data_IF_638983815241
#
_entry.id   IF_638983815241
#
_cell.length_a   1.000
_cell.length_b   1.000
_cell.length_c   1.000
_cell.angle_alpha   90.00
_cell.angle_beta   90.00
_cell.angle_gamma   90.00
#
_symmetry.space_group_name_H-M   'P 1'
#
loop_
_entity.id
_entity.type
_entity.pdbx_description
1 polymer ?
#
# COMPACT_ATOMS: atom_id res chain seq x y z
N UNK A 1 13.20 -12.01 2.76
CA UNK A 1 12.86 -11.17 1.62
C UNK A 1 12.17 -10.00 1.70
N UNK A 2 12.30 -9.38 1.58
CA UNK A 2 11.55 -7.93 1.81
C UNK A 2 11.83 -7.04 0.39
N UNK A 3 10.30 -5.97 -0.14
CA UNK A 3 10.47 -5.29 -1.32
C UNK A 3 10.85 -4.08 -0.39
N UNK A 4 11.73 -3.27 -0.94
CA UNK A 4 11.82 -1.81 -0.40
C UNK A 4 12.52 -0.66 -1.80
N UNK A 5 10.95 0.45 -1.55
CA UNK A 5 11.04 1.10 -2.69
C UNK A 5 11.17 2.68 -1.98
N UNK A 6 11.97 3.52 -2.46
CA UNK A 6 12.57 5.04 -2.38
C UNK A 6 12.08 5.68 -2.87
N UNK A 7 11.17 7.10 -2.76
CA UNK A 7 11.34 7.92 -3.90
C UNK A 7 11.34 9.39 -3.04
N UNK A 8 12.39 10.31 -3.73
CA UNK A 8 11.98 11.28 -3.66
C UNK A 8 10.96 12.44 -3.71
N UNK A 9 10.08 13.07 -2.88
CA UNK A 9 8.81 13.76 -3.53
C UNK A 9 9.03 15.23 -2.69
N UNK A 10 9.06 16.53 -4.10
CA UNK A 10 9.45 17.62 -3.79
C UNK A 10 8.08 18.56 -2.94
N UNK A 11 7.47 18.24 -2.13
CA UNK A 11 6.10 18.67 -1.47
C UNK A 11 6.71 17.85 0.47
N UNK A 12 6.21 19.05 1.10
CA UNK A 12 6.88 18.86 2.63
C UNK A 12 5.78 17.41 3.16
N UNK A 13 6.18 16.87 3.87
CA UNK A 13 6.16 15.60 5.28
C UNK A 13 4.47 15.85 5.35
N UNK A 14 3.98 17.15 5.28
CA UNK A 14 2.76 16.81 5.80
C UNK A 14 1.54 16.14 4.62
N UNK A 15 1.89 17.28 3.38
CA UNK A 15 1.41 17.08 2.36
C UNK A 15 1.63 15.28 2.06
N UNK A 16 2.74 15.10 2.26
CA UNK A 16 2.59 13.37 1.36
C UNK A 16 2.12 12.36 2.46
N UNK A 17 1.92 13.07 3.68
CA UNK A 17 1.25 12.43 5.10
C UNK A 17 -0.75 12.44 4.81
N UNK A 18 -0.57 13.17 4.34
CA UNK A 18 -2.04 13.33 3.94
C UNK A 18 -2.79 12.73 2.57
N UNK A 19 -1.86 12.49 1.81
CA UNK A 19 -1.68 11.53 0.53
C UNK A 19 -2.12 10.15 1.02
N UNK A 20 -1.29 9.96 1.90
CA UNK A 20 -1.72 8.36 2.33
C UNK A 20 -2.23 7.87 3.31
N UNK A 21 -2.85 8.72 4.16
CA UNK A 21 -3.64 8.21 5.41
C UNK A 21 -5.24 9.20 5.12
N UNK A 22 -5.30 10.02 4.12
CA UNK A 22 -6.90 10.39 3.76
C UNK A 22 -6.65 9.15 2.59
N UNK A 23 -8.43 8.59 2.82
CA UNK A 23 -8.51 7.45 2.03
C UNK A 23 -9.28 8.28 0.84
N UNK A 24 -10.24 9.49 0.70
CA UNK A 24 -10.07 10.00 -0.45
C UNK A 24 -9.05 10.33 -1.74
N UNK A 25 -8.03 11.01 -1.02
CA UNK A 25 -6.10 11.02 -1.57
C UNK A 25 -6.02 9.86 -2.20
N UNK A 26 -5.82 8.29 -1.27
CA UNK A 26 -5.29 7.80 -1.17
C UNK A 26 -5.71 6.74 -2.75
N UNK A 27 -6.84 6.74 -3.01
CA UNK A 27 -7.91 6.09 -3.71
C UNK A 27 -7.38 6.87 -4.83
N UNK A 28 -6.96 7.80 -5.30
CA UNK A 28 -6.81 8.80 -6.13
C UNK A 28 -5.34 8.17 -6.66
N UNK A 29 -4.63 8.13 -6.34
CA UNK A 29 -3.12 7.53 -6.71
C UNK A 29 -3.02 5.92 -6.87
N UNK A 30 -3.22 4.82 -5.38
CA UNK A 30 -3.44 3.78 -5.39
C UNK A 30 -4.46 3.26 -6.72
N UNK A 31 -5.70 4.05 -6.90
CA UNK A 31 -6.49 3.36 -7.77
C UNK A 31 -7.12 2.26 -7.24
N UNK A 32 -8.24 2.86 -6.03
CA UNK A 32 -8.77 1.89 -5.37
C UNK A 32 -10.19 2.22 -5.21
N UNK A 33 -11.18 2.14 -4.43
CA UNK A 33 -12.56 2.41 -4.09
C UNK A 33 -12.32 1.76 -2.65
N UNK A 34 -12.51 2.93 -1.54
CA UNK A 34 -12.29 2.27 -0.39
C UNK A 34 -13.34 2.84 0.33
N UNK A 35 -13.98 1.85 1.61
CA UNK A 35 -15.53 2.43 2.20
C UNK A 35 -15.55 3.28 2.56
N UNK A 36 -14.45 3.89 3.72
CA UNK A 36 -14.39 4.43 4.67
C UNK A 36 -12.59 5.45 5.20
N UNK A 37 -12.64 5.98 6.31
CA UNK A 37 -11.51 6.28 6.48
C UNK A 37 -10.67 5.15 7.09
N UNK A 38 -9.39 4.84 7.10
CA UNK A 38 -8.48 4.28 8.14
C UNK A 38 -8.28 4.27 9.62
N UNK A 39 -8.60 3.21 10.02
CA UNK A 39 -8.78 3.37 11.77
C UNK A 39 -7.63 2.35 12.53
N UNK A 40 -7.14 2.44 12.88
CA UNK A 40 -5.91 1.29 13.37
C UNK A 40 -7.02 0.43 14.12
N UNK A 41 -6.62 -0.37 13.78
CA UNK A 41 -6.81 -1.75 14.53
C UNK A 41 -7.91 -2.64 13.76
N UNK A 42 -8.32 -1.77 12.47
CA UNK A 42 -9.99 -1.70 11.99
C UNK A 42 -9.77 -2.74 10.55
N UNK A 43 -10.48 -3.36 9.69
CA UNK A 43 -9.96 -3.78 8.65
C UNK A 43 -10.77 -2.66 7.64
N UNK A 44 -10.09 -2.26 6.36
CA UNK A 44 -10.70 -1.11 5.34
C UNK A 44 -10.75 -2.13 4.34
N UNK A 45 -11.51 -1.54 4.08
CA UNK A 45 -12.53 -2.41 2.69
C UNK A 45 -12.85 -1.89 1.28
N UNK A 46 -12.98 -2.42 0.13
CA UNK A 46 -12.85 -1.84 -0.83
C UNK A 46 -12.97 -2.51 -2.47
N UNK A 47 -12.30 -2.10 -3.51
CA UNK A 47 -12.05 -2.48 -4.63
C UNK A 47 -11.24 -2.07 -4.87
N UNK A 48 -9.98 -2.84 -5.73
CA UNK A 48 -9.46 -1.83 -6.79
C UNK A 48 -9.89 -1.58 -8.34
N UNK A 49 -9.41 -0.22 -8.48
CA UNK A 49 -10.10 0.42 -9.74
C UNK A 49 -9.34 0.17 -10.88
N UNK A 50 -7.92 -0.18 -10.64
CA UNK A 50 -7.03 -0.69 -11.70
C UNK A 50 -6.99 -1.01 -13.03
N UNK A 51 -7.03 -0.77 -14.12
CA UNK A 51 -8.02 -1.37 -15.35
C UNK A 51 -7.25 -2.99 -15.35
N UNK A 52 -7.95 -4.26 -15.86
CA UNK A 52 -7.80 -5.39 -15.34
C UNK A 52 -7.30 -5.93 -14.22
N UNK A 53 -7.67 -5.03 -13.31
CA UNK A 53 -7.77 -5.83 -12.03
C UNK A 53 -9.12 -4.95 -10.73
N UNK A 54 -9.93 -5.37 -11.63
CA UNK A 54 -11.27 -4.71 -10.95
C UNK A 54 -12.03 -5.88 -9.95
N UNK A 55 -11.53 -7.31 -10.30
CA UNK A 55 -12.47 -7.95 -9.72
C UNK A 55 -11.59 -8.21 -8.18
N UNK A 56 -10.62 -7.56 -7.64
CA UNK A 56 -9.49 -7.89 -6.95
C UNK A 56 -10.21 -7.02 -5.88
N UNK A 57 -10.36 -7.60 -4.07
CA UNK A 57 -10.76 -6.71 -3.62
C UNK A 57 -9.61 -6.06 -2.90
N UNK A 58 -9.81 -4.92 -2.00
CA UNK A 58 -9.43 -4.11 -1.31
C UNK A 58 -9.78 -4.71 -0.27
N UNK A 59 -8.87 -5.23 1.20
CA UNK A 59 -8.66 -5.65 2.17
C UNK A 59 -7.23 -5.37 2.97
N UNK A 60 -7.48 -4.45 4.13
CA UNK A 60 -6.38 -4.19 5.05
C UNK A 60 -7.03 -4.15 6.24
N UNK A 61 -5.66 -4.30 6.98
CA UNK A 61 -5.96 -3.92 8.96
C UNK A 61 -5.01 -3.23 8.65
N UNK A 62 -5.43 -2.21 9.35
CA UNK A 62 -4.29 -0.92 9.82
C UNK A 62 -3.81 -0.95 10.96
N UNK A 63 -2.36 -1.05 10.87
CA UNK A 63 -1.56 -1.35 12.08
C UNK A 63 -1.34 -0.54 12.60
N UNK A 64 -0.90 1.05 11.92
CA UNK A 64 -0.09 2.07 12.89
C UNK A 64 -0.57 3.27 11.76
N UNK A 65 -0.57 4.34 12.43
CA UNK A 65 -0.54 5.61 11.99
C UNK A 65 0.23 6.75 13.16
N UNK A 66 1.62 6.82 12.76
CA UNK A 66 2.69 7.91 13.53
C UNK A 66 2.58 8.86 12.53
N UNK A 67 1.82 9.96 13.39
CA UNK A 67 1.79 11.38 12.86
C UNK A 67 2.92 11.34 11.38
N UNK A 68 3.18 11.68 10.32
CA UNK A 68 3.88 12.30 9.75
C UNK A 68 5.23 11.09 9.49
N UNK A 69 4.77 10.24 9.82
CA UNK A 69 6.18 9.38 10.30
C UNK A 69 6.03 8.14 9.82
N UNK A 70 5.03 7.24 9.88
CA UNK A 70 4.60 5.79 9.72
C UNK A 70 3.05 5.66 9.19
N UNK A 71 3.11 4.91 8.04
CA UNK A 71 1.67 4.44 8.02
C UNK A 71 1.57 3.14 7.51
N UNK A 72 1.19 2.09 8.61
CA UNK A 72 1.16 0.80 7.81
C UNK A 72 0.06 -0.27 8.10
N UNK A 73 -0.02 -1.40 7.53
CA UNK A 73 -1.22 -2.42 7.41
C UNK A 73 -0.62 -3.31 6.64
N UNK A 74 -1.49 -4.11 6.95
CA UNK A 74 -1.23 -5.66 6.32
C UNK A 74 -2.43 -5.93 6.03
N UNK A 75 -2.13 -6.80 4.44
CA UNK A 75 -3.28 -7.27 3.46
C UNK A 75 -3.14 -8.81 3.16
N UNK A 76 -4.26 -9.19 2.79
CA UNK A 76 -4.22 -10.50 2.58
C UNK A 76 -3.13 -11.12 0.96
N UNK A 77 -2.63 -12.55 1.18
CA UNK A 77 -2.29 -13.05 -0.45
C UNK A 77 -3.73 -13.07 -1.05
N UNK A 78 -4.18 -12.44 -2.02
CA UNK A 78 -4.92 -12.93 -2.80
C UNK A 78 -5.00 -14.44 -3.78
N UNK A 79 -5.63 -15.61 -3.10
CA UNK A 79 -5.64 -16.47 -3.86
C UNK A 79 -6.09 -16.37 -5.45
N UNK A 80 -6.05 -17.37 -6.27
CA UNK A 80 -7.11 -17.23 -7.79
C UNK A 80 -8.24 -17.96 -6.94
N UNK A 81 -8.44 -18.71 -6.16
CA UNK A 81 -9.56 -19.51 -6.42
C UNK A 81 -10.41 -18.62 -5.24
N UNK A 82 -11.66 -18.68 -5.90
CA UNK A 82 -12.79 -17.90 -5.71
C UNK A 82 -13.55 -17.81 -4.58
N UNK A 83 -13.49 -19.20 -3.56
CA UNK A 83 -13.72 -20.05 -2.42
C UNK A 83 -12.95 -19.39 -1.57
N UNK A 84 -11.74 -19.51 -1.68
CA UNK A 84 -10.37 -18.91 -0.78
C UNK A 84 -11.32 -18.00 0.25
N UNK A 85 -10.52 -18.19 1.51
CA UNK A 85 -10.77 -17.47 2.61
C UNK A 85 -9.90 -16.53 2.90
N UNK A 86 -10.05 -15.35 2.32
CA UNK A 86 -9.16 -14.25 2.90
C UNK A 86 -9.11 -13.57 4.57
N UNK A 87 -9.76 -13.85 5.16
CA UNK A 87 -10.00 -13.57 6.60
C UNK A 87 -8.64 -14.17 6.76
N UNK A 88 -8.79 -15.41 6.70
CA UNK A 88 -7.28 -16.61 7.08
C UNK A 88 -6.67 -16.47 6.54
N UNK A 89 -6.29 -15.75 5.57
CA UNK A 89 -5.35 -15.96 3.76
C UNK A 89 -4.14 -15.20 4.96
N UNK A 90 -2.38 -16.12 4.86
CA UNK A 90 -1.71 -15.33 5.33
C UNK A 90 -1.46 -14.01 4.50
N UNK A 91 -1.10 -12.65 5.41
CA UNK A 91 -1.09 -11.49 4.89
C UNK A 91 0.54 -11.41 4.78
N UNK A 92 0.59 -9.84 4.21
CA UNK A 92 2.21 -9.13 3.82
C UNK A 92 1.98 -8.49 4.88
N UNK A 93 3.35 -7.69 5.72
CA UNK A 93 2.73 -5.88 6.32
C UNK A 93 3.77 -4.93 5.13
N UNK A 94 2.92 -4.04 5.06
CA UNK A 94 3.39 -2.65 4.02
C UNK A 94 3.36 -1.50 5.18
N UNK A 95 4.44 -0.94 4.88
CA UNK A 95 4.91 0.10 5.80
C UNK A 95 5.78 1.82 4.62
N UNK A 96 4.93 2.56 4.95
CA UNK A 96 5.30 3.82 4.34
C UNK A 96 5.75 4.28 5.62
N UNK A 97 6.90 4.94 5.20
CA UNK A 97 7.68 5.60 6.24
C UNK A 97 8.06 6.92 5.10
N UNK A 98 8.21 8.23 6.10
CA UNK A 98 8.23 9.13 5.62
C UNK A 98 9.80 9.69 6.79
N UNK A 99 10.44 10.57 5.89
CA UNK A 99 11.75 11.76 6.74
C UNK A 99 11.94 13.34 5.78
N UNK A 100 11.81 13.80 6.55
CA UNK A 100 12.05 15.35 6.17
C UNK A 100 13.57 15.22 5.15
N UNK A 101 13.41 15.50 4.39
CA UNK A 101 14.97 15.81 3.53
C UNK A 101 14.95 17.28 2.82
N UNK A 102 16.30 17.65 2.50
CA UNK A 102 16.06 19.33 1.74
C UNK A 102 15.29 19.13 0.59
N UNK A 103 14.17 20.31 0.49
CA UNK A 103 13.01 20.07 -0.44
C UNK A 103 12.31 19.08 -0.49
N UNK A 104 11.88 18.89 0.37
CA UNK A 104 10.87 17.49 0.38
C UNK A 104 10.78 16.47 1.43
N UNK A 105 10.48 15.76 0.95
CA UNK A 105 10.13 14.17 1.60
C UNK A 105 10.50 13.15 1.28
N UNK A 106 11.96 11.80 2.16
CA UNK A 106 11.65 10.75 1.46
C UNK A 106 10.51 9.72 1.91
N UNK A 107 10.23 9.10 0.44
CA UNK A 107 9.58 7.98 1.41
C UNK A 107 9.60 7.00 0.99
N UNK A 108 9.90 6.19 2.11
CA UNK A 108 10.48 4.47 1.25
C UNK A 108 8.82 3.98 2.01
N UNK A 109 8.54 2.44 0.84
CA UNK A 109 7.53 1.51 1.03
C UNK A 109 8.64 0.34 1.02
N UNK A 110 8.07 -0.42 2.35
CA UNK A 110 8.17 -1.70 2.46
C UNK A 110 7.38 -3.11 2.47
N UNK A 111 7.54 -3.72 1.95
CA UNK A 111 6.48 -5.15 2.24
C UNK A 111 7.36 -6.01 2.03
N UNK A 112 6.91 -6.71 3.52
CA UNK A 112 7.84 -8.10 4.17
C UNK A 112 6.76 -9.11 4.22
N UNK A 113 7.32 -10.30 4.77
CA UNK A 113 6.41 -10.97 5.29
C UNK A 113 5.84 -12.42 4.35
N UNK A 114 6.64 -12.59 3.02
CA UNK A 114 6.62 -13.25 1.73
C UNK A 114 6.46 -14.52 2.76
N UNK A 115 7.84 -15.04 3.46
CA UNK A 115 7.53 -16.49 3.95
C UNK A 115 6.97 -16.59 4.64
N UNK A 116 5.87 -15.82 5.16
CA UNK A 116 3.95 -16.62 5.73
C UNK A 116 3.39 -17.11 4.43
N UNK A 117 3.99 -16.83 3.52
CA UNK A 117 2.45 -16.82 1.85
C UNK A 117 3.19 -18.58 1.78
N UNK A 118 2.23 -19.41 0.66
CA UNK A 118 2.70 -20.99 0.61
C UNK A 118 3.68 -20.72 -0.23
N UNK A 119 4.48 -21.81 0.03
CA UNK A 119 5.75 -21.93 -1.36
C UNK A 119 5.74 -22.19 -2.62
N UNK A 120 5.07 -22.29 -2.71
CA UNK A 120 4.91 -22.34 -4.00
C UNK A 120 4.02 -20.44 -4.91
N UNK A 121 4.25 -20.31 -4.04
CA UNK A 121 3.31 -18.58 -4.50
C UNK A 121 4.10 -17.39 -4.07
N UNK A 122 4.97 -18.00 -3.02
CA UNK A 122 5.81 -16.50 -2.70
C UNK A 122 7.09 -15.72 -3.73
N UNK A 123 7.31 -16.72 -4.60
CA UNK A 123 7.99 -15.95 -5.64
C UNK A 123 7.46 -14.93 -6.82
N UNK A 124 6.15 -15.36 -7.22
CA UNK A 124 5.08 -14.90 -8.38
C UNK A 124 4.92 -13.65 -7.20
N UNK A 125 4.31 -14.03 -6.51
CA UNK A 125 3.74 -12.87 -5.23
C UNK A 125 4.81 -11.60 -5.19
N UNK A 126 5.81 -12.04 -4.80
CA UNK A 126 7.26 -11.19 -4.61
C UNK A 126 7.28 -10.18 -5.93
N UNK A 127 7.17 -10.56 -7.09
CA UNK A 127 7.98 -10.59 -8.39
C UNK A 127 6.71 -9.17 -8.72
N UNK A 128 5.53 -9.98 -8.31
CA UNK A 128 4.14 -8.60 -8.96
C UNK A 128 4.09 -7.41 -8.16
N UNK A 129 4.49 -7.79 -6.71
CA UNK A 129 4.12 -7.32 -6.03
C UNK A 129 5.15 -5.85 -6.38
N UNK A 130 6.80 -6.27 -6.36
CA UNK A 130 7.69 -5.57 -6.87
C UNK A 130 7.46 -4.42 -7.93
N UNK A 131 6.84 -4.88 -9.14
CA UNK A 131 6.16 -4.21 -10.28
C UNK A 131 5.34 -3.55 -9.75
N UNK A 132 4.27 -4.04 -8.86
CA UNK A 132 3.55 -3.09 -8.57
C UNK A 132 4.12 -1.84 -7.86
N UNK A 133 4.65 -1.63 -6.86
CA UNK A 133 5.50 -1.03 -6.06
C UNK A 133 5.77 0.17 -6.99
N UNK A 134 7.02 -0.69 -7.92
CA UNK A 134 7.56 0.72 -8.87
C UNK A 134 6.79 1.52 -9.47
N UNK A 135 5.25 1.21 -9.87
CA UNK A 135 4.44 1.40 -10.32
C UNK A 135 3.72 2.82 -9.31
N UNK A 136 3.37 2.27 -8.52
CA UNK A 136 2.28 2.30 -7.38
C UNK A 136 3.61 3.70 -6.59
N UNK A 137 5.03 4.17 -6.81
CA UNK A 137 5.92 4.57 -6.23
C UNK A 137 6.00 6.24 -7.47
N UNK A 138 5.62 5.80 -8.81
CA UNK A 138 5.36 7.25 -10.11
C UNK A 138 4.15 7.78 -9.95
N UNK A 139 3.05 6.79 -9.12
CA UNK A 139 1.52 7.03 -9.49
C UNK A 139 1.57 8.46 -8.42
N UNK A 140 2.06 8.16 -6.98
CA UNK A 140 2.10 9.18 -5.63
C UNK A 140 2.83 10.23 -6.16
N UNK A 141 3.99 10.44 -7.17
CA UNK A 141 4.82 11.24 -7.30
C UNK A 141 3.97 12.14 -8.34
N UNK A 142 3.69 11.59 -9.10
CA UNK A 142 2.26 12.39 -10.67
C UNK A 142 1.35 13.05 -9.60
N UNK A 143 0.59 12.37 -8.83
CA UNK A 143 -0.31 13.00 -8.31
C UNK A 143 0.01 14.15 -7.60
N UNK A 144 1.02 14.39 -6.41
CA UNK A 144 1.36 14.64 -5.78
C UNK A 144 1.95 16.21 -6.37
N UNK A 145 2.43 15.94 -7.67
CA UNK A 145 2.87 16.92 -8.78
C UNK A 145 1.85 17.91 -9.46
N UNK A 146 0.64 17.17 -9.42
CA UNK A 146 -0.56 18.09 -10.01
C UNK A 146 -0.97 18.70 -8.75
N UNK A 147 -1.29 18.40 -8.01
CA UNK A 147 -1.88 18.77 -6.33
C UNK A 147 -1.56 19.58 -6.04
#
# INVERSE_FOLDING_TARGET
NRIVKRIELKVPVSRVWQALTDYREFVEWFRAKIDGPFVVGEVSTGHITYPGYEHLKWEAVVQKMEHERLFSFTWPHHSDDPNADNLNAPSTLVEFRLEPIKGGTLLTVTESGFENLPVDDRDKAFRDNEGGWTEQMTNIETYLANG
#
